data_IF_164160701360
#
_entry.id   IF_164160701360
#
_cell.length_a   1.000
_cell.length_b   1.000
_cell.length_c   1.000
_cell.angle_alpha   90.00
_cell.angle_beta   90.00
_cell.angle_gamma   90.00
#
_symmetry.space_group_name_H-M   'P 1'
#
loop_
_entity.id
_entity.type
_entity.pdbx_description
1 polymer ?
#
# COMPACT_ATOMS: atom_id res chain seq x y z
N UNK A 1 11.47 15.75 -3.94
CA UNK A 1 10.98 14.14 -3.61
C UNK A 1 11.75 13.46 -3.51
N UNK A 2 12.86 13.10 -4.15
CA UNK A 2 14.43 12.66 -3.71
C UNK A 2 14.69 12.73 -1.90
N UNK A 3 15.01 13.75 -1.56
CA UNK A 3 15.11 14.35 -0.22
C UNK A 3 14.23 14.05 0.71
N UNK A 4 13.40 14.19 0.76
CA UNK A 4 12.33 13.77 1.91
C UNK A 4 12.41 11.97 1.35
N UNK A 5 12.25 10.92 0.50
CA UNK A 5 12.69 9.81 0.51
C UNK A 5 14.12 9.33 1.19
N UNK A 6 15.04 10.07 0.95
CA UNK A 6 16.19 9.61 1.90
C UNK A 6 16.41 10.25 3.43
N UNK A 7 14.99 11.25 3.66
CA UNK A 7 14.80 11.67 4.95
C UNK A 7 14.34 10.18 5.63
N UNK A 8 13.34 9.56 5.00
CA UNK A 8 12.10 8.66 5.67
C UNK A 8 12.90 7.18 5.81
N UNK A 9 13.66 6.88 4.86
CA UNK A 9 14.68 5.70 4.41
C UNK A 9 15.55 5.74 5.77
N UNK A 10 16.40 6.65 5.96
CA UNK A 10 17.09 6.77 7.34
C UNK A 10 16.48 6.18 8.48
N UNK A 11 14.41 7.13 8.82
CA UNK A 11 14.13 6.94 10.20
C UNK A 11 13.59 4.99 10.14
N UNK A 12 13.51 4.77 9.08
CA UNK A 12 12.96 3.59 8.78
C UNK A 12 13.87 2.26 9.44
N UNK A 13 15.51 2.86 8.62
CA UNK A 13 16.45 1.58 8.62
C UNK A 13 16.92 1.64 10.53
N UNK A 14 16.37 3.05 11.00
CA UNK A 14 16.98 2.78 12.73
C UNK A 14 16.09 1.86 13.16
N UNK A 15 15.30 0.83 13.01
CA UNK A 15 14.53 -0.11 13.21
C UNK A 15 13.49 0.32 14.02
N UNK A 16 13.02 1.71 14.19
CA UNK A 16 11.97 2.52 15.03
C UNK A 16 10.52 1.92 13.88
N UNK A 17 9.14 1.91 14.89
CA UNK A 17 8.16 1.81 14.09
C UNK A 17 7.47 3.56 13.95
N UNK A 18 7.34 4.04 12.67
CA UNK A 18 6.93 5.03 12.83
C UNK A 18 5.34 5.68 12.72
N UNK A 19 4.62 6.24 13.09
CA UNK A 19 3.03 6.58 12.96
C UNK A 19 3.22 7.83 12.03
N UNK A 20 2.38 7.47 11.14
CA UNK A 20 1.54 9.01 10.50
C UNK A 20 2.36 9.97 11.37
N UNK A 21 1.32 9.91 12.16
CA UNK A 21 1.74 11.42 12.58
C UNK A 21 3.09 12.22 13.43
N UNK A 22 4.04 10.91 13.75
CA UNK A 22 5.10 11.19 14.00
C UNK A 22 6.20 11.58 13.28
N UNK A 23 5.89 11.35 11.85
CA UNK A 23 6.54 11.03 10.74
C UNK A 23 6.01 12.96 10.23
N UNK A 24 4.88 12.93 10.24
CA UNK A 24 4.38 14.39 9.88
C UNK A 24 4.76 15.66 10.72
N UNK A 25 4.78 15.00 12.30
CA UNK A 25 5.63 16.13 13.16
C UNK A 25 7.02 16.20 12.85
N UNK A 26 7.86 15.10 12.72
CA UNK A 26 9.14 15.31 12.54
C UNK A 26 9.82 15.47 11.42
N UNK A 27 9.13 15.55 10.35
CA UNK A 27 10.05 15.57 8.61
C UNK A 27 9.48 17.28 8.61
N UNK A 28 7.74 17.48 8.78
CA UNK A 28 7.36 19.24 8.57
C UNK A 28 6.90 18.48 7.52
N UNK A 29 6.25 17.70 6.80
CA UNK A 29 5.44 17.38 5.66
C UNK A 29 3.71 17.02 5.97
N UNK A 30 3.42 17.43 4.83
CA UNK A 30 1.88 16.62 4.95
C UNK A 30 2.14 15.39 4.92
N UNK A 31 0.68 14.14 5.53
CA UNK A 31 0.43 12.93 5.40
C UNK A 31 0.49 12.28 3.74
N UNK A 32 0.09 13.36 3.20
CA UNK A 32 -0.10 12.81 1.47
C UNK A 32 1.43 12.66 0.81
N UNK A 33 2.08 13.75 1.25
CA UNK A 33 3.58 13.67 1.10
C UNK A 33 4.14 12.01 1.05
N UNK A 34 4.21 11.86 2.51
CA UNK A 34 4.49 10.88 3.63
C UNK A 34 4.30 9.22 3.10
N UNK A 35 3.12 9.84 2.26
CA UNK A 35 2.10 8.39 1.82
C UNK A 35 3.24 7.85 -0.19
N UNK A 36 3.24 9.42 -0.48
CA UNK A 36 4.23 9.32 -1.59
C UNK A 36 5.06 8.32 -2.01
N UNK A 37 5.84 9.11 -0.64
CA UNK A 37 7.30 8.92 -0.70
C UNK A 37 7.45 7.23 -0.21
N UNK A 38 6.68 6.84 0.55
CA UNK A 38 6.80 5.30 1.41
C UNK A 38 6.37 4.58 -0.01
N UNK A 39 5.37 4.97 -0.82
CA UNK A 39 4.79 4.53 -2.02
C UNK A 39 6.03 4.14 -2.56
N UNK A 40 6.54 5.10 -3.40
CA UNK A 40 7.72 5.47 -4.26
C UNK A 40 8.89 4.86 -3.90
N UNK A 41 9.04 4.41 -1.82
CA UNK A 41 10.39 3.66 -1.51
C UNK A 41 9.94 2.25 -1.97
N UNK A 42 8.66 1.91 -1.19
CA UNK A 42 8.41 0.67 -1.84
C UNK A 42 8.35 -0.04 -3.03
N UNK A 43 7.49 0.41 -3.93
CA UNK A 43 7.45 -0.03 -5.30
C UNK A 43 8.29 0.31 -6.45
N UNK A 44 8.89 1.38 -6.50
CA UNK A 44 10.36 1.92 -7.10
C UNK A 44 11.38 1.29 -6.61
N UNK A 45 11.70 1.61 -5.20
CA UNK A 45 13.03 1.59 -4.72
C UNK A 45 13.20 0.19 -4.17
N UNK A 46 12.12 -0.45 -4.53
CA UNK A 46 12.12 -2.08 -3.83
C UNK A 46 12.59 -2.07 -2.28
N UNK A 47 12.13 -0.85 -1.33
CA UNK A 47 12.03 -1.26 0.11
C UNK A 47 10.99 -1.97 0.35
N UNK A 48 11.49 -3.48 1.58
CA UNK A 48 10.35 -3.84 2.09
C UNK A 48 9.64 -3.40 3.68
N UNK A 49 9.01 -2.05 3.05
CA UNK A 49 8.45 -1.02 4.21
C UNK A 49 6.75 -2.05 4.82
N UNK A 50 6.69 -2.72 5.44
CA UNK A 50 5.26 -3.03 5.89
C UNK A 50 4.40 -1.27 6.09
N UNK A 51 3.03 -1.28 6.25
CA UNK A 51 2.61 -0.53 6.76
C UNK A 51 1.27 -1.29 7.45
N UNK A 52 0.32 -0.45 9.13
CA UNK A 52 -0.65 -1.27 9.50
C UNK A 52 -1.31 -0.03 10.41
N UNK A 53 -2.61 -0.61 10.05
CA UNK A 53 -3.57 1.04 10.48
C UNK A 53 -4.60 -0.13 11.25
N UNK A 54 -3.90 -1.55 12.17
CA UNK A 54 -4.26 -2.48 13.11
C UNK A 54 -4.13 -1.97 14.15
N UNK A 55 -4.64 -1.97 15.40
CA UNK A 55 -4.42 -1.35 16.51
C UNK A 55 -3.45 -2.20 17.46
N UNK A 56 -2.37 -1.61 17.91
CA UNK A 56 -1.14 -2.73 17.86
C UNK A 56 0.47 -2.21 17.60
N UNK A 57 0.44 -2.32 16.06
CA UNK A 57 1.32 -1.94 15.41
C UNK A 57 0.87 -0.84 14.45
N UNK A 58 0.64 0.10 14.48
CA UNK A 58 -0.10 1.70 13.77
C UNK A 58 1.47 1.72 13.19
N UNK A 59 1.92 2.78 11.52
CA UNK A 59 2.42 3.48 11.03
C UNK A 59 3.16 2.56 9.98
N UNK A 60 4.44 3.05 10.17
CA UNK A 60 5.51 2.60 9.16
C UNK A 60 6.73 1.87 9.56
N UNK A 61 7.01 1.12 9.34
CA UNK A 61 8.20 -0.20 9.52
C UNK A 61 8.90 -0.86 8.30
N UNK A 62 10.68 -1.02 8.45
CA UNK A 62 11.25 -1.96 7.71
C UNK A 62 11.12 -3.44 8.19
N UNK A 63 10.42 -4.67 7.12
CA UNK A 63 10.35 -5.47 7.45
C UNK A 63 11.52 -6.17 7.84
N UNK A 64 11.58 -7.24 8.50
CA UNK A 64 12.97 -7.85 9.40
C UNK A 64 13.60 -9.03 8.67
N UNK A 65 12.80 -9.35 7.66
CA UNK A 65 12.86 -10.75 7.04
C UNK A 65 12.17 -10.61 6.24
N UNK A 66 12.19 -11.42 5.12
CA UNK A 66 11.62 -11.71 3.58
C UNK A 66 9.84 -12.48 3.76
N UNK A 67 9.69 -13.37 4.87
CA UNK A 67 8.40 -14.15 5.28
C UNK A 67 7.88 -12.86 6.08
N UNK A 68 8.24 -12.13 7.15
CA UNK A 68 7.30 -10.93 7.71
C UNK A 68 7.09 -10.43 6.49
N UNK A 69 7.40 -9.56 5.49
CA UNK A 69 7.46 -8.75 4.39
C UNK A 69 5.69 -9.65 3.21
N UNK A 70 6.18 -11.17 2.81
CA UNK A 70 5.26 -11.95 2.24
C UNK A 70 4.01 -11.55 3.44
N UNK A 71 3.75 -12.10 4.43
CA UNK A 71 2.53 -12.37 5.45
C UNK A 71 2.31 -10.88 5.30
N UNK A 72 2.84 -9.85 5.47
CA UNK A 72 2.63 -8.36 5.29
C UNK A 72 1.22 -8.28 4.12
N UNK A 73 2.44 -8.96 2.90
CA UNK A 73 1.85 -8.60 1.93
C UNK A 73 0.46 -9.22 1.42
N UNK A 74 0.64 -10.78 1.65
CA UNK A 74 -0.69 -11.63 1.67
C UNK A 74 -2.21 -10.83 2.24
N UNK A 75 -1.86 -10.35 3.59
CA UNK A 75 -2.63 -9.80 4.26
C UNK A 75 -3.16 -8.20 4.06
N UNK A 76 -2.52 -7.45 3.36
CA UNK A 76 -2.76 -5.98 2.89
C UNK A 76 -3.12 -6.20 1.22
N UNK A 77 -2.92 -6.99 0.83
CA UNK A 77 -3.14 -7.39 -0.83
C UNK A 77 -3.94 -8.31 -1.32
N UNK A 78 -4.10 -9.89 -0.36
CA UNK A 78 -5.02 -10.61 -0.99
C UNK A 78 -6.27 -11.02 -0.72
N UNK A 79 -6.85 -9.57 0.14
CA UNK A 79 -8.36 -9.68 0.18
C UNK A 79 -9.02 -8.54 -1.11
N UNK A 80 -7.44 -7.48 -1.33
CA UNK A 80 -8.05 -6.78 -2.79
C UNK A 80 -8.00 -7.32 -3.98
N UNK A 81 -7.03 -8.50 -4.19
CA UNK A 81 -6.99 -9.31 -5.44
C UNK A 81 -8.57 -9.73 -5.52
N UNK A 82 -8.77 -10.29 -4.45
CA UNK A 82 -9.72 -11.36 -4.29
C UNK A 82 -11.13 -10.69 -4.48
N UNK A 83 -11.56 -9.47 -4.23
CA UNK A 83 -12.18 -8.56 -4.18
C UNK A 83 -12.19 -8.05 -6.18
N UNK A 84 -11.09 -7.68 -6.43
CA UNK A 84 -11.09 -6.94 -7.77
C UNK A 84 -11.45 -8.00 -8.65
N UNK A 85 -10.31 -8.94 -8.78
CA UNK A 85 -10.93 -10.07 -9.32
C UNK A 85 -12.53 -10.36 -9.81
N UNK A 86 -13.20 -10.38 -8.65
CA UNK A 86 -14.98 -10.45 -8.11
C UNK A 86 -15.58 -9.57 -8.95
N UNK A 87 -14.69 -8.18 -9.01
CA UNK A 87 -15.25 -6.84 -9.23
C UNK A 87 -15.46 -6.95 -11.35
N UNK A 88 -14.28 -7.57 -11.45
CA UNK A 88 -13.87 -7.41 -12.70
C UNK A 88 -14.91 -8.64 -13.58
N UNK A 89 -14.97 -9.88 -12.54
CA UNK A 89 -16.10 -10.82 -12.92
C UNK A 89 -17.45 -9.97 -13.58
N UNK A 90 -18.01 -9.26 -12.87
CA UNK A 90 -19.32 -8.76 -12.69
C UNK A 90 -19.32 -7.60 -13.61
N UNK A 91 -18.02 -7.05 -13.53
CA UNK A 91 -18.29 -6.29 -15.35
C UNK A 91 -18.23 -6.86 -16.84
N UNK A 92 -17.87 -7.86 -16.50
CA UNK A 92 -17.78 -8.45 -17.78
C UNK A 92 -19.23 -9.13 -17.79
N UNK A 93 -19.63 -10.24 -17.09
CA UNK A 93 -20.91 -10.70 -17.10
C UNK A 93 -21.83 -9.32 -17.78
N UNK A 94 -22.32 -8.22 -16.78
CA UNK A 94 -22.91 -7.15 -16.86
C UNK A 94 -22.76 -6.76 -18.74
N UNK A 95 -21.32 -6.16 -19.32
CA UNK A 95 -21.23 -6.52 -20.59
C UNK A 95 -21.40 -6.96 -21.59
N UNK A 96 -21.92 -8.17 -21.03
CA UNK A 96 -22.17 -9.18 -22.20
C UNK A 96 -23.88 -9.53 -22.33
N UNK A 97 -24.37 -9.74 -20.96
CA UNK A 97 -25.56 -9.51 -21.02
C UNK A 97 -26.20 -7.91 -22.03
N UNK A 98 -25.41 -6.50 -21.31
CA UNK A 98 -25.85 -5.41 -22.37
C UNK A 98 -25.93 -6.02 -24.22
N UNK A 99 -24.70 -6.47 -24.34
CA UNK A 99 -24.55 -6.55 -25.87
C UNK A 99 -25.62 -7.60 -26.64
N UNK A 100 -25.82 -8.65 -25.46
CA UNK A 100 -27.00 -9.62 -26.12
C UNK A 100 -28.26 -8.80 -25.99
N UNK A 101 -28.70 -8.17 -25.26
CA UNK A 101 -30.01 -7.13 -24.93
C UNK A 101 -30.06 -6.33 -26.21
N UNK A 102 -29.10 -6.27 -26.78
CA UNK A 102 -29.06 -4.76 -28.32
C UNK A 102 -29.20 -5.84 -29.38
N UNK A 103 -28.71 -6.66 -29.53
CA UNK A 103 -28.27 -7.89 -30.91
C UNK A 103 -29.85 -8.51 -31.06
N UNK A 104 -30.75 -8.41 -29.61
CA UNK A 104 -32.17 -9.14 -29.77
C UNK A 104 -33.47 -8.21 -30.06
N UNK A 105 -33.51 -6.58 -30.69
CA UNK A 105 -34.18 -5.64 -30.85
C UNK A 105 -34.21 -5.47 -32.02
#
# INVERSE_FOLDING_TARGET
MNELKNRIKKLLISGKTWTRKELEAYLDVSDRMIRLAIHDLRDNDHMPICSSSASGKRGYWLAKSADEYLRFGEREYGSRIESSETSLAHVKQTAYEWEFDEVSK
#
